data_IF_695202743876
#
_entry.id   IF_695202743876
#
_cell.length_a   1.000
_cell.length_b   1.000
_cell.length_c   1.000
_cell.angle_alpha   90.00
_cell.angle_beta   90.00
_cell.angle_gamma   90.00
#
_symmetry.space_group_name_H-M   'P 1'
#
loop_
_entity.id
_entity.type
_entity.pdbx_description
1 polymer ?
#
# COMPACT_ATOMS: atom_id res chain seq x y z
N UNK A 1 13.40 2.46 39.36
CA UNK A 1 13.12 1.84 37.64
C UNK A 1 13.49 3.10 36.78
N UNK A 2 15.16 2.98 36.75
CA UNK A 2 16.15 3.80 35.98
C UNK A 2 17.40 3.00 35.82
N UNK A 3 17.31 1.29 35.70
CA UNK A 3 18.58 0.83 35.62
C UNK A 3 18.63 -0.63 34.15
N UNK A 4 17.19 -0.21 33.73
CA UNK A 4 17.12 -0.79 32.40
C UNK A 4 17.82 0.09 31.01
N UNK A 5 17.39 1.25 31.51
CA UNK A 5 18.37 2.72 30.80
C UNK A 5 19.24 2.70 30.50
N UNK A 6 20.07 2.50 31.08
CA UNK A 6 21.61 2.14 31.23
C UNK A 6 22.61 1.11 30.18
N UNK A 7 21.41 -0.58 30.27
CA UNK A 7 21.98 -1.15 29.54
C UNK A 7 21.16 -1.09 28.10
N UNK A 8 20.92 -0.72 27.28
CA UNK A 8 20.36 -0.06 26.21
C UNK A 8 21.59 1.00 25.36
N UNK A 9 21.99 1.44 25.83
CA UNK A 9 23.08 2.41 25.62
C UNK A 9 24.17 1.89 25.44
N UNK A 10 25.04 2.25 24.04
CA UNK A 10 25.58 1.44 23.10
C UNK A 10 27.31 2.24 23.62
N UNK A 11 27.87 1.43 24.53
CA UNK A 11 29.71 1.25 25.21
C UNK A 11 30.56 1.50 23.94
N UNK A 12 30.28 1.22 22.90
CA UNK A 12 30.93 0.64 21.95
C UNK A 12 31.40 1.37 20.38
N UNK A 13 32.49 1.65 19.86
CA UNK A 13 32.14 2.29 18.78
C UNK A 13 31.46 1.57 17.43
N UNK A 14 31.23 0.40 17.78
CA UNK A 14 30.48 -0.46 17.01
C UNK A 14 29.26 -0.59 17.04
N UNK A 15 28.72 -0.29 18.23
CA UNK A 15 27.06 -0.12 18.85
C UNK A 15 26.72 1.19 18.69
N UNK A 16 27.48 1.79 18.42
CA UNK A 16 26.73 3.61 18.22
C UNK A 16 26.41 3.34 16.63
N UNK A 17 28.09 3.03 16.10
CA UNK A 17 27.92 2.62 14.50
C UNK A 17 26.69 2.22 14.04
N UNK A 18 26.05 0.99 14.82
CA UNK A 18 25.18 -0.05 14.35
C UNK A 18 23.61 0.93 14.73
N UNK A 19 23.73 1.81 15.66
CA UNK A 19 22.42 2.29 15.93
C UNK A 19 22.68 3.43 14.85
N UNK A 20 23.14 4.18 14.48
CA UNK A 20 23.00 5.36 13.59
C UNK A 20 22.97 4.62 11.99
N UNK A 21 22.83 3.82 11.95
CA UNK A 21 22.76 2.40 10.36
C UNK A 21 21.33 2.25 10.54
N UNK A 22 20.89 2.11 11.74
CA UNK A 22 19.94 1.61 11.44
C UNK A 22 18.73 2.62 11.90
N UNK A 23 19.02 3.74 12.54
CA UNK A 23 18.25 5.11 12.59
C UNK A 23 18.09 5.62 11.04
N UNK A 24 19.24 6.04 10.69
CA UNK A 24 19.04 6.16 9.19
C UNK A 24 18.49 5.46 8.39
N UNK A 25 18.43 4.16 8.39
CA UNK A 25 17.64 3.19 7.48
C UNK A 25 16.34 3.32 7.61
N UNK A 26 15.77 3.28 9.24
CA UNK A 26 14.32 3.69 9.55
C UNK A 26 13.86 4.72 8.84
N UNK A 27 14.69 6.07 9.21
CA UNK A 27 14.37 7.29 8.72
C UNK A 27 14.41 7.09 7.26
N UNK A 28 15.01 6.49 6.27
CA UNK A 28 14.75 6.99 5.07
C UNK A 28 13.68 5.44 4.78
N UNK A 29 13.13 4.52 4.95
CA UNK A 29 12.07 3.99 4.98
C UNK A 29 10.79 4.65 5.44
N UNK A 30 10.92 5.40 6.15
CA UNK A 30 9.71 6.20 6.45
C UNK A 30 9.53 6.86 5.11
N UNK A 31 10.56 7.92 5.36
CA UNK A 31 10.58 9.14 4.08
C UNK A 31 10.24 8.63 2.74
N UNK A 32 10.78 7.10 2.29
CA UNK A 32 10.30 6.67 1.39
C UNK A 32 9.15 6.39 0.95
N UNK A 33 8.41 6.02 1.75
CA UNK A 33 6.90 5.38 2.08
C UNK A 33 6.03 6.96 2.27
N UNK A 34 6.52 7.68 2.91
CA UNK A 34 5.94 9.33 2.65
C UNK A 34 5.81 9.90 1.45
N UNK A 35 7.18 9.66 0.59
CA UNK A 35 7.29 9.82 -0.70
C UNK A 35 6.06 8.83 -1.47
N UNK A 36 6.46 7.69 -1.33
CA UNK A 36 5.21 6.84 -2.05
C UNK A 36 4.24 6.93 -2.26
N UNK A 37 3.37 7.10 -0.56
CA UNK A 37 2.29 7.77 -0.21
C UNK A 37 1.50 9.11 -1.28
N UNK A 38 2.46 10.20 -1.36
CA UNK A 38 2.36 11.33 -1.76
C UNK A 38 2.28 11.55 -3.38
N UNK A 39 3.37 10.69 -4.19
CA UNK A 39 3.53 10.37 -5.34
C UNK A 39 2.28 9.56 -5.97
N UNK A 40 1.89 8.73 -5.50
CA UNK A 40 1.22 7.88 -6.17
C UNK A 40 -0.56 8.70 -5.79
N UNK A 41 -0.60 8.88 -4.81
CA UNK A 41 -1.93 9.66 -4.58
C UNK A 41 -2.20 10.96 -5.60
N UNK A 42 -1.41 11.61 -5.93
CA UNK A 42 -1.49 12.81 -6.63
C UNK A 42 -1.49 12.52 -8.38
N UNK A 43 -0.69 11.58 -8.94
CA UNK A 43 -0.86 11.52 -10.48
C UNK A 43 -1.04 10.72 -11.47
N UNK A 44 -1.86 9.31 -10.59
CA UNK A 44 -2.54 7.92 -10.84
C UNK A 44 -3.54 8.09 -10.98
N UNK A 45 -3.88 8.03 -9.69
CA UNK A 45 -5.77 7.66 -9.08
C UNK A 45 -6.04 8.93 -9.61
N UNK A 46 -6.10 10.13 -9.56
CA UNK A 46 -6.62 11.33 -9.74
C UNK A 46 -7.05 11.39 -11.65
N UNK A 47 -6.23 11.03 -12.42
CA UNK A 47 -6.72 10.79 -13.50
C UNK A 47 -7.56 9.90 -14.06
N UNK A 48 -7.54 8.66 -13.49
CA UNK A 48 -8.26 7.57 -13.49
C UNK A 48 -9.75 7.88 -13.08
N UNK A 49 -9.64 8.48 -11.67
CA UNK A 49 -11.24 8.28 -11.22
C UNK A 49 -12.11 9.84 -12.06
N UNK A 50 -11.53 10.70 -12.08
CA UNK A 50 -11.68 11.33 -13.24
C UNK A 50 -12.46 10.91 -14.47
N UNK A 51 -11.57 10.16 -15.31
CA UNK A 51 -12.75 9.41 -16.52
C UNK A 51 -13.64 8.41 -16.24
N UNK A 52 -13.53 7.60 -15.20
CA UNK A 52 -14.18 6.69 -14.47
C UNK A 52 -15.64 7.29 -14.24
N UNK A 53 -15.59 8.83 -13.34
CA UNK A 53 -16.90 10.15 -12.95
C UNK A 53 -17.38 9.71 -14.52
N UNK A 54 -16.50 10.40 -15.07
CA UNK A 54 -17.03 10.73 -16.63
C UNK A 54 -17.54 9.60 -18.15
N UNK A 55 -17.20 8.88 -17.62
CA UNK A 55 -17.78 7.93 -18.13
C UNK A 55 -18.99 7.15 -17.29
N UNK A 56 -19.11 6.99 -16.38
CA UNK A 56 -20.37 6.73 -15.73
C UNK A 56 -21.32 7.72 -15.88
N UNK A 57 -21.29 9.29 -16.30
CA UNK A 57 -22.22 9.77 -16.31
C UNK A 57 -22.71 9.74 -17.95
N UNK A 58 -21.69 10.00 -18.86
CA UNK A 58 -21.87 9.67 -20.46
C UNK A 58 -22.86 8.27 -20.64
N UNK A 59 -22.92 7.30 -20.04
CA UNK A 59 -23.20 6.13 -20.40
C UNK A 59 -25.04 6.66 -19.42
N UNK A 60 -25.12 6.78 -18.43
CA UNK A 60 -25.93 7.03 -17.81
C UNK A 60 -26.71 8.14 -19.03
N UNK A 61 -26.38 9.36 -19.35
CA UNK A 61 -26.71 9.98 -20.12
C UNK A 61 -27.23 9.30 -21.50
N UNK A 62 -26.54 8.85 -22.03
CA UNK A 62 -26.83 7.48 -23.11
C UNK A 62 -27.85 6.38 -22.90
N UNK A 63 -28.11 6.10 -21.94
CA UNK A 63 -29.13 4.96 -21.66
C UNK A 63 -30.66 5.35 -21.57
N UNK A 64 -30.27 7.01 -20.95
CA UNK A 64 -31.04 8.09 -20.22
C UNK A 64 -32.23 8.17 -21.26
N UNK A 65 -31.31 8.73 -22.38
CA UNK A 65 -31.74 8.74 -23.98
C UNK A 65 -33.10 7.96 -24.06
N UNK A 66 -32.44 6.63 -24.26
CA UNK A 66 -33.45 5.55 -25.00
C UNK A 66 -34.61 5.24 -24.09
N UNK A 67 -36.00 4.96 -25.05
CA UNK A 67 -37.71 4.98 -24.70
C UNK A 67 -37.62 4.29 -24.24
N UNK A 68 -36.95 2.73 -24.52
CA UNK A 68 -37.64 1.62 -24.52
C UNK A 68 -36.03 0.65 -23.58
N UNK A 69 -37.52 -0.14 -22.68
CA UNK A 69 -36.67 -0.91 -21.21
C UNK A 69 -35.48 -1.80 -22.42
N UNK A 70 -35.78 -2.76 -22.78
CA UNK A 70 -35.07 -3.51 -23.12
C UNK A 70 -33.89 -3.26 -24.29
N UNK A 71 -33.91 -2.19 -24.73
CA UNK A 71 -32.96 -1.40 -25.60
C UNK A 71 -32.10 -1.05 -24.48
N UNK A 72 -32.26 -0.51 -23.78
CA UNK A 72 -31.88 0.05 -21.86
C UNK A 72 -30.46 -0.84 -22.00
N UNK A 73 -31.32 -2.21 -21.81
CA UNK A 73 -30.41 -3.22 -21.12
C UNK A 73 -29.14 -3.58 -21.96
N UNK A 74 -29.53 -3.67 -23.62
CA UNK A 74 -28.59 -4.02 -24.31
C UNK A 74 -27.75 -3.34 -24.29
N UNK A 75 -27.82 -2.10 -24.27
CA UNK A 75 -27.05 -0.88 -24.76
C UNK A 75 -26.50 -0.67 -23.34
N UNK A 76 -26.28 -1.07 -22.58
CA UNK A 76 -25.96 -1.08 -21.11
C UNK A 76 -24.89 -2.61 -21.28
N UNK A 77 -25.40 -3.24 -21.64
CA UNK A 77 -24.20 -4.31 -21.86
C UNK A 77 -22.93 -4.10 -22.70
N UNK A 78 -23.59 -4.04 -24.44
CA UNK A 78 -22.75 -3.20 -25.19
C UNK A 78 -21.75 -2.09 -24.83
N UNK A 79 -21.91 -1.31 -23.81
CA UNK A 79 -21.07 -0.24 -22.97
C UNK A 79 -20.35 -0.88 -21.63
N UNK A 80 -20.46 -2.37 -22.09
CA UNK A 80 -19.29 -3.09 -20.70
C UNK A 80 -18.44 -2.88 -21.17
N UNK A 81 -17.26 -3.39 -20.12
CA UNK A 81 -15.76 -3.36 -20.23
C UNK A 81 -15.73 -4.28 -19.58
N UNK A 82 -14.10 -4.89 -19.53
CA UNK A 82 -13.96 -5.73 -18.54
C UNK A 82 -13.28 -5.27 -17.21
N UNK A 83 -13.50 -3.99 -17.25
CA UNK A 83 -13.04 -3.43 -16.18
C UNK A 83 -14.35 -2.33 -15.06
N UNK A 84 -15.54 -2.11 -16.19
CA UNK A 84 -16.63 -1.72 -15.89
C UNK A 84 -17.90 -2.56 -16.49
N UNK A 85 -18.81 -3.32 -15.68
CA UNK A 85 -19.73 -3.50 -16.44
C UNK A 85 -21.02 -2.48 -15.70
N UNK A 86 -21.71 -2.67 -16.79
CA UNK A 86 -22.91 -2.01 -16.74
C UNK A 86 -24.19 -2.81 -16.58
N UNK A 87 -25.08 -2.41 -15.73
CA UNK A 87 -26.72 -3.05 -16.06
C UNK A 87 -27.54 -2.21 -15.83
N UNK A 88 -28.80 -2.32 -16.94
CA UNK A 88 -29.95 -1.68 -16.34
C UNK A 88 -30.69 -2.45 -15.47
N UNK A 89 -31.51 -1.66 -14.89
CA UNK A 89 -32.74 -2.24 -14.13
C UNK A 89 -33.83 -1.93 -13.48
N UNK A 90 -34.94 -2.15 -12.88
CA UNK A 90 -35.84 -1.56 -12.20
C UNK A 90 -35.54 -1.32 -10.82
N UNK A 91 -34.33 -1.99 -10.11
CA UNK A 91 -33.52 -2.14 -9.01
C UNK A 91 -32.54 -1.72 -8.72
N UNK A 92 -32.39 -1.11 -7.73
CA UNK A 92 -31.10 -0.40 -7.72
C UNK A 92 -30.15 -1.72 -6.45
N UNK A 93 -29.16 -2.27 -7.45
CA UNK A 93 -27.78 -3.21 -6.83
C UNK A 93 -27.32 -2.86 -5.40
N UNK A 94 -27.21 -1.60 -5.37
CA UNK A 94 -27.42 -1.29 -4.29
C UNK A 94 -27.97 -0.89 -3.66
N UNK A 95 -28.62 -1.82 -2.32
CA UNK A 95 -28.95 -2.16 -1.24
C UNK A 95 -29.76 -0.67 -0.49
N UNK A 96 -30.28 0.06 -0.47
CA UNK A 96 -30.78 0.93 0.74
C UNK A 96 -30.09 0.86 1.91
N UNK A 97 -30.44 -0.59 2.58
CA UNK A 97 -30.03 -0.67 3.57
C UNK A 97 -28.76 -1.40 3.74
N UNK A 98 -27.36 -0.83 2.23
CA UNK A 98 -26.08 -0.95 3.06
C UNK A 98 -25.57 -0.23 3.98
N UNK A 99 -24.24 -1.03 4.20
CA UNK A 99 -23.81 -0.54 5.35
C UNK A 99 -22.79 0.71 4.84
N UNK A 100 -22.98 2.34 5.72
CA UNK A 100 -22.05 3.40 4.71
C UNK A 100 -21.13 3.35 6.30
N UNK A 101 -20.54 2.46 5.10
CA UNK A 101 -18.66 2.59 5.79
C UNK A 101 -17.92 3.93 5.63
N UNK A 102 -16.90 3.73 6.42
CA UNK A 102 -15.74 4.87 6.14
C UNK A 102 -15.79 5.30 4.74
N UNK A 103 -15.16 3.81 3.93
CA UNK A 103 -14.34 4.10 2.98
C UNK A 103 -15.64 4.06 1.74
N UNK A 104 -16.64 3.86 2.07
CA UNK A 104 -18.20 4.14 1.49
C UNK A 104 -18.66 5.58 1.32
N UNK A 105 -18.12 6.33 2.57
CA UNK A 105 -18.57 7.95 2.53
C UNK A 105 -17.09 8.36 1.67
N UNK A 106 -16.23 8.08 1.89
CA UNK A 106 -14.83 8.62 1.31
C UNK A 106 -15.07 8.63 -0.40
N UNK A 107 -15.89 7.52 -0.55
CA UNK A 107 -15.52 7.19 -1.94
C UNK A 107 -17.06 7.94 -2.55
N UNK A 108 -17.96 8.01 -1.86
CA UNK A 108 -19.32 8.90 -2.17
C UNK A 108 -19.00 10.37 -2.42
N UNK A 109 -18.65 10.92 -1.04
CA UNK A 109 -17.87 12.36 -1.11
C UNK A 109 -16.82 12.49 -2.19
N UNK A 110 -15.92 11.79 -3.04
CA UNK A 110 -15.26 12.24 -4.20
C UNK A 110 -16.02 12.00 -5.63
N UNK A 111 -17.01 11.11 -5.68
CA UNK A 111 -17.60 10.83 -6.59
C UNK A 111 -18.60 12.25 -7.30
N UNK A 112 -19.21 12.19 -5.61
CA UNK A 112 -19.87 14.28 -5.80
C UNK A 112 -18.86 15.15 -6.29
N UNK A 113 -17.60 15.24 -6.21
CA UNK A 113 -16.60 16.16 -6.27
C UNK A 113 -16.27 16.22 -7.82
N UNK A 114 -16.24 14.96 -8.61
CA UNK A 114 -15.64 14.49 -9.70
C UNK A 114 -16.67 14.79 -10.86
N UNK A 115 -18.08 14.32 -10.19
CA UNK A 115 -19.14 14.47 -11.25
C UNK A 115 -20.32 15.03 -10.47
N UNK A 116 -20.51 16.68 -10.07
CA UNK A 116 -21.09 17.24 -9.22
C UNK A 116 -23.02 16.74 -9.88
N UNK A 117 -23.14 16.67 -11.26
CA UNK A 117 -24.59 16.03 -11.33
C UNK A 117 -24.75 14.67 -10.82
N UNK A 118 -24.20 13.48 -10.53
CA UNK A 118 -24.41 12.79 -9.88
C UNK A 118 -24.91 13.37 -8.35
N UNK A 119 -24.31 14.37 -7.95
CA UNK A 119 -24.82 14.68 -6.40
C UNK A 119 -25.62 15.29 -6.47
N UNK A 120 -26.50 15.90 -7.64
CA UNK A 120 -27.84 16.21 -7.64
C UNK A 120 -28.96 15.07 -8.34
N UNK A 121 -28.56 14.21 -8.11
CA UNK A 121 -29.33 12.90 -8.36
C UNK A 121 -29.26 12.04 -7.42
N UNK A 122 -30.56 11.23 -7.32
CA UNK A 122 -30.48 10.03 -5.95
C UNK A 122 -29.11 9.12 -6.68
N UNK A 123 -27.75 8.80 -6.10
CA UNK A 123 -27.10 7.48 -6.67
C UNK A 123 -26.65 7.10 -5.10
N UNK A 124 -26.60 5.77 -5.62
CA UNK A 124 -26.27 4.76 -4.34
C UNK A 124 -24.63 4.22 -4.46
N UNK A 125 -23.81 4.25 -3.88
CA UNK A 125 -22.44 3.58 -3.56
C UNK A 125 -22.06 2.72 -2.82
N UNK A 126 -21.22 1.42 -3.29
CA UNK A 126 -21.51 0.33 -1.65
C UNK A 126 -20.32 -0.40 -2.35
N UNK A 127 -19.85 -1.29 -1.17
CA UNK A 127 -18.57 -2.41 -1.68
C UNK A 127 -19.33 -3.88 -1.55
N UNK A 128 -19.17 -4.73 -2.09
CA UNK A 128 -19.86 -6.06 -2.28
C UNK A 128 -19.40 -7.11 -1.31
N UNK A 129 -17.84 -6.49 -0.37
CA UNK A 129 -17.42 -7.19 0.87
C UNK A 129 -18.02 -6.68 1.96
N UNK A 130 -18.73 -5.10 2.12
CA UNK A 130 -19.36 -4.33 3.06
C UNK A 130 -20.84 -5.16 3.13
N UNK A 131 -21.31 -5.85 1.92
CA UNK A 131 -22.53 -6.56 1.63
C UNK A 131 -23.80 -5.62 1.12
N UNK A 132 -23.18 -5.01 0.43
CA UNK A 132 -23.99 -3.90 -0.42
C UNK A 132 -24.88 -4.93 -1.19
N UNK A 133 -24.46 -5.92 -1.76
CA UNK A 133 -25.25 -6.25 -2.80
C UNK A 133 -26.39 -7.61 -2.00
N UNK A 134 -26.14 -7.87 -1.24
CA UNK A 134 -27.10 -8.47 -0.12
C UNK A 134 -27.27 -9.71 -0.73
N UNK A 135 -26.64 -10.36 -1.54
CA UNK A 135 -26.25 -11.38 -1.96
C UNK A 135 -25.18 -12.31 -0.93
N UNK A 136 -25.31 -12.87 0.25
CA UNK A 136 -24.60 -13.20 1.09
C UNK A 136 -23.39 -14.15 0.27
N UNK A 137 -22.20 -13.95 0.76
CA UNK A 137 -20.47 -14.51 0.35
C UNK A 137 -20.33 -14.81 -1.11
N UNK A 138 -21.15 -14.28 -1.92
CA UNK A 138 -21.31 -14.34 -3.64
C UNK A 138 -19.75 -14.05 -3.84
N UNK A 139 -18.97 -14.83 -3.95
CA UNK A 139 -16.90 -14.78 -4.49
C UNK A 139 -17.06 -14.27 -5.38
N UNK A 140 -18.13 -14.08 -6.62
CA UNK A 140 -17.51 -13.39 -7.61
C UNK A 140 -17.75 -12.22 -7.69
N UNK A 141 -17.69 -11.79 -6.57
CA UNK A 141 -18.15 -10.07 -6.74
C UNK A 141 -17.41 -9.63 -5.79
N UNK A 142 -16.62 -10.62 -4.95
CA UNK A 142 -15.73 -9.75 -4.16
C UNK A 142 -14.30 -9.18 -4.08
N UNK A 143 -15.15 -7.55 -3.49
CA UNK A 143 -13.58 -6.68 -4.06
C UNK A 143 -14.32 -5.60 -5.29
N UNK A 144 -15.43 -5.91 -5.55
CA UNK A 144 -16.24 -5.03 -6.41
C UNK A 144 -16.48 -3.78 -6.19
N UNK A 145 -16.28 -2.66 -6.58
CA UNK A 145 -17.59 -1.55 -5.82
C UNK A 145 -18.38 -1.48 -6.96
N UNK A 146 -19.61 -1.07 -5.86
CA UNK A 146 -20.89 -0.95 -7.15
C UNK A 146 -21.75 0.68 -7.04
N UNK A 147 -22.01 0.91 -7.66
CA UNK A 147 -22.73 2.47 -7.93
C UNK A 147 -24.04 2.22 -9.09
N UNK A 148 -24.81 2.73 -8.26
CA UNK A 148 -26.74 2.50 -8.36
C UNK A 148 -26.74 4.06 -8.75
N UNK A 149 -27.31 4.34 -9.92
CA UNK A 149 -27.43 5.94 -10.22
C UNK A 149 -29.06 5.60 -11.15
N UNK A 150 -29.99 6.39 -10.29
CA UNK A 150 -31.27 6.56 -10.43
C UNK A 150 -31.50 7.60 -11.81
N UNK A 151 -32.17 7.16 -12.56
CA UNK A 151 -32.49 7.80 -13.94
C UNK A 151 -33.99 8.39 -13.40
N UNK A 152 -34.52 9.67 -14.29
CA UNK A 152 -36.11 9.96 -14.15
C UNK A 152 -36.88 9.12 -14.10
N UNK A 153 -37.39 8.34 -15.05
CA UNK A 153 -38.40 7.43 -14.47
C UNK A 153 -38.55 6.08 -13.50
N UNK A 154 -37.20 6.56 -12.50
CA UNK A 154 -37.38 6.12 -11.10
C UNK A 154 -36.55 4.23 -11.17
N UNK A 155 -36.11 3.86 -12.82
CA UNK A 155 -35.25 2.75 -12.97
C UNK A 155 -33.83 3.87 -12.56
N UNK A 156 -33.08 2.13 -12.50
CA UNK A 156 -31.55 2.37 -12.49
C UNK A 156 -30.57 1.74 -13.18
N UNK A 157 -29.07 2.86 -13.23
CA UNK A 157 -27.66 1.85 -14.17
C UNK A 157 -27.02 1.74 -12.77
N UNK A 158 -26.92 0.51 -13.13
CA UNK A 158 -26.00 -0.47 -11.90
C UNK A 158 -24.57 -0.61 -12.78
N UNK A 159 -23.51 0.03 -11.86
CA UNK A 159 -22.24 0.06 -12.56
C UNK A 159 -21.41 -0.96 -11.50
N UNK A 160 -20.60 -2.01 -11.57
CA UNK A 160 -20.05 -2.93 -11.08
C UNK A 160 -18.68 -2.76 -11.70
N UNK A 161 -17.59 -2.34 -10.54
CA UNK A 161 -16.00 -2.01 -11.37
C UNK A 161 -15.34 -2.74 -9.99
N UNK A 162 -14.49 -3.48 -10.35
CA UNK A 162 -12.75 -4.23 -9.98
C UNK A 162 -12.10 -3.20 -9.80
N UNK A 163 -11.70 -2.26 -10.66
CA UNK A 163 -11.06 -1.29 -10.49
C UNK A 163 -11.37 -0.32 -9.59
N UNK A 164 -12.61 0.56 -9.01
CA UNK A 164 -12.96 1.23 -8.36
C UNK A 164 -12.90 0.79 -6.95
N UNK A 165 -12.88 -0.54 -6.78
CA UNK A 165 -13.02 -1.44 -5.11
C UNK A 165 -11.46 -2.00 -5.34
N UNK A 166 -11.00 -1.95 -6.24
CA UNK A 166 -9.19 -1.89 -6.02
C UNK A 166 -9.05 -1.05 -4.57
N UNK A 167 -9.69 -1.08 -3.06
CA UNK A 167 -9.01 -0.53 -2.68
C UNK A 167 -7.39 -1.04 -2.30
N UNK A 168 -6.61 0.23 -2.31
CA UNK A 168 -5.60 0.44 -1.49
C UNK A 168 -5.31 -0.42 -0.24
N UNK A 169 -5.76 -1.53 -0.25
CA UNK A 169 -5.18 -2.15 1.05
C UNK A 169 -4.06 -2.30 0.60
N UNK A 170 -3.30 -1.22 1.19
CA UNK A 170 -1.77 -1.28 1.21
C UNK A 170 -1.39 -1.95 1.08
N UNK A 171 -0.87 -2.65 -0.05
CA UNK A 171 -0.38 -3.70 -1.03
C UNK A 171 0.54 -4.32 0.38
N UNK A 172 -0.40 -5.57 0.76
CA UNK A 172 0.55 -5.85 1.98
C UNK A 172 1.49 -6.68 1.60
N UNK A 173 1.97 -6.79 0.24
CA UNK A 173 3.02 -7.30 -0.28
C UNK A 173 3.80 -6.37 -0.73
N UNK A 174 3.54 -4.61 -1.11
CA UNK A 174 4.88 -3.90 -0.89
C UNK A 174 5.45 -3.42 0.45
N UNK A 175 4.63 -3.67 1.22
CA UNK A 175 4.89 -3.13 2.71
C UNK A 175 5.90 -4.07 2.95
N UNK A 176 5.28 -5.35 3.02
CA UNK A 176 6.53 -6.53 3.41
C UNK A 176 7.52 -6.70 2.72
N UNK A 177 7.89 -6.16 1.21
CA UNK A 177 8.63 -6.60 0.22
C UNK A 177 9.58 -5.61 0.70
N UNK A 178 9.11 -3.79 1.14
CA UNK A 178 10.18 -2.60 1.80
C UNK A 178 10.27 -3.21 3.32
N UNK A 179 10.12 -4.19 3.86
CA UNK A 179 10.18 -4.36 5.63
C UNK A 179 11.40 -5.70 5.65
N UNK A 180 10.89 -6.27 4.46
CA UNK A 180 11.90 -6.88 4.01
C UNK A 180 13.09 -6.37 3.28
N UNK A 181 13.42 -6.02 2.50
CA UNK A 181 14.79 -4.90 2.29
C UNK A 181 15.15 -4.18 3.28
N UNK A 182 14.83 -3.58 4.43
CA UNK A 182 14.95 -3.08 5.60
C UNK A 182 15.44 -4.11 6.33
N UNK A 183 14.90 -5.29 6.73
CA UNK A 183 15.49 -6.56 7.74
C UNK A 183 16.83 -6.77 6.84
N UNK A 184 17.08 -6.83 5.39
CA UNK A 184 18.19 -7.62 5.24
C UNK A 184 18.93 -6.42 5.07
N UNK A 185 18.87 -5.76 4.74
CA UNK A 185 20.16 -4.15 4.90
C UNK A 185 20.61 -4.57 6.05
N UNK A 186 19.93 -4.56 7.51
CA UNK A 186 20.05 -4.43 8.73
C UNK A 186 21.06 -5.47 9.21
N UNK A 187 20.56 -7.02 8.75
CA UNK A 187 21.17 -8.07 9.41
C UNK A 187 22.44 -7.68 7.96
N UNK A 188 22.85 -7.70 7.20
CA UNK A 188 23.98 -7.32 5.80
C UNK A 188 24.70 -6.65 6.86
N UNK A 189 24.45 -5.19 7.54
CA UNK A 189 24.98 -3.90 7.81
C UNK A 189 25.82 -5.15 9.07
N UNK A 190 24.93 -5.28 10.31
CA UNK A 190 25.12 -5.93 11.50
C UNK A 190 26.45 -7.08 11.02
N UNK A 191 26.39 -8.04 10.09
CA UNK A 191 27.46 -8.87 9.62
C UNK A 191 28.92 -8.19 9.51
N UNK A 192 28.93 -7.23 8.25
CA UNK A 192 29.88 -6.34 7.75
C UNK A 192 30.46 -5.72 9.02
N UNK A 193 30.13 -4.99 10.18
CA UNK A 193 30.49 -4.59 11.44
C UNK A 193 30.66 -5.68 11.99
N UNK A 194 30.68 -6.33 11.99
CA UNK A 194 31.36 -7.78 13.23
C UNK A 194 32.42 -8.36 12.56
N UNK A 195 32.39 -8.42 11.01
CA UNK A 195 33.63 -8.50 10.47
C UNK A 195 35.00 -7.74 10.36
N UNK A 196 34.28 -6.65 10.36
CA UNK A 196 35.29 -5.43 10.07
C UNK A 196 35.96 -5.14 11.54
N UNK A 197 34.99 -4.90 12.77
CA UNK A 197 35.35 -5.08 14.28
C UNK A 197 35.94 -6.26 14.91
N UNK A 198 36.19 -7.07 14.66
CA UNK A 198 36.45 -8.97 14.89
C UNK A 198 38.34 -8.51 15.27
N UNK A 199 38.76 -8.24 13.94
CA UNK A 199 40.17 -8.13 13.40
C UNK A 199 41.00 -6.88 14.13
N UNK A 200 40.04 -5.48 14.83
CA UNK A 200 40.71 -4.41 15.47
C UNK A 200 40.54 -5.30 16.47
N UNK A 201 39.53 -5.79 17.16
CA UNK A 201 39.68 -6.83 18.79
C UNK A 201 40.71 -7.74 19.23
N UNK A 202 40.76 -8.45 17.61
CA UNK A 202 42.33 -9.18 18.24
C UNK A 202 43.37 -8.49 17.83
N UNK A 203 43.61 -7.23 17.44
CA UNK A 203 45.09 -7.02 17.68
C UNK A 203 44.68 -5.87 18.98
N UNK A 204 43.73 -5.42 19.48
CA UNK A 204 43.49 -4.60 20.74
C UNK A 204 44.02 -5.31 22.11
N UNK A 205 43.74 -6.75 22.07
CA UNK A 205 44.32 -8.12 22.90
C UNK A 205 45.79 -8.38 22.63
N UNK A 206 45.98 -8.50 21.20
CA UNK A 206 47.45 -8.78 21.01
C UNK A 206 47.77 -7.44 21.34
N UNK A 207 48.05 -6.27 21.31
CA UNK A 207 48.61 -5.47 22.07
C UNK A 207 48.66 -4.95 23.68
N UNK A 208 47.48 -5.83 24.53
CA UNK A 208 47.15 -5.69 25.67
C UNK A 208 48.61 -6.88 26.36
N UNK A 209 48.38 -7.83 25.39
CA UNK A 209 49.39 -9.39 25.52
C UNK A 209 50.87 -8.71 25.48
N UNK A 210 50.56 -8.05 24.67
CA UNK A 210 52.33 -7.45 24.32
C UNK A 210 52.91 -6.70 25.60
N UNK A 211 52.21 -5.83 26.47
CA UNK A 211 52.52 -5.05 27.51
C UNK A 211 52.90 -5.85 28.72
N UNK A 212 52.08 -7.25 28.71
CA UNK A 212 52.43 -7.64 30.01
C UNK A 212 53.58 -8.57 29.65
N UNK A 213 54.58 -8.60 29.91
CA UNK A 213 55.81 -9.95 30.45
C UNK A 213 56.17 -11.52 29.80
N UNK A 214 55.41 -11.51 28.17
CA UNK A 214 55.60 -12.70 27.30
C UNK A 214 56.94 -12.88 25.92
N UNK A 215 57.34 -13.99 26.07
CA UNK A 215 57.67 -14.06 24.56
C UNK A 215 57.30 -13.80 23.58
N UNK A 216 57.63 -13.36 22.17
CA UNK A 216 56.82 -13.03 20.82
C UNK A 216 56.44 -14.40 20.40
N UNK A 217 55.26 -14.47 20.64
CA UNK A 217 54.52 -16.33 19.56
C UNK A 217 53.62 -15.70 18.43
N UNK A 218 54.16 -16.12 17.16
CA UNK A 218 53.51 -15.19 16.20
C UNK A 218 52.12 -15.56 16.00
N UNK A 219 51.64 -14.54 15.66
CA UNK A 219 49.90 -14.86 15.53
C UNK A 219 49.72 -15.11 14.09
N UNK A 220 48.83 -16.07 13.98
CA UNK A 220 48.31 -16.57 12.66
C UNK A 220 47.99 -15.27 12.01
N UNK A 221 48.60 -15.56 10.94
CA UNK A 221 47.61 -14.50 9.80
C UNK A 221 46.46 -14.83 9.41
N UNK A 222 45.46 -14.97 9.54
CA UNK A 222 44.13 -15.06 8.76
C UNK A 222 43.21 -13.38 8.39
N UNK A 223 43.53 -13.10 7.26
CA UNK A 223 42.83 -11.85 6.84
C UNK A 223 42.80 -11.78 4.97
N UNK A 224 42.13 -10.70 4.78
CA UNK A 224 42.49 -9.78 3.20
C UNK A 224 44.02 -9.86 3.03
N UNK A 225 44.38 -9.16 2.17
CA UNK A 225 45.40 -9.36 1.11
C UNK A 225 46.24 -7.91 2.12
N UNK A 226 44.80 -7.35 1.80
CA UNK A 226 45.41 -5.69 2.37
C UNK A 226 45.96 -5.35 3.63
N UNK A 227 45.38 -6.39 4.86
CA UNK A 227 45.84 -6.38 6.07
C UNK A 227 47.38 -7.24 6.24
N UNK A 228 47.65 -8.99 5.37
CA UNK A 228 48.55 -8.92 5.39
C UNK A 228 50.21 -8.22 5.41
N UNK A 229 49.58 -7.01 4.45
CA UNK A 229 50.79 -5.74 3.90
C UNK A 229 51.29 -5.18 4.85
N UNK A 230 50.40 -4.87 6.06
CA UNK A 230 50.55 -3.90 7.04
C UNK A 230 51.22 -4.21 8.57
N UNK A 231 51.06 -5.59 8.57
CA UNK A 231 51.89 -6.46 9.81
C UNK A 231 53.34 -6.40 9.50
#
# INVERSE_FOLDING_TARGET
>A
MTHLAKRLWPDTVASRAILILVAALLAFHLLGYWAYRVGVENLATAGQDRGLAERIVSIKRAIASLPQAPERDRVAHDLSSASLEVHWSKVSLVLGTAPMTERTRAMEARLKELAPELAAESFRVGFADDGALGAGEANAYKHMMLVSVRLDDGSWVNFSSSALGASQHLDWGLTAIMICFAVAIVVVALLLLRWATRPLRDLAEAAERFSLDQTPQPLPETGPVEVRRAA
#
